data_IF_293435200342
#
_entry.id   IF_293435200342
#
_cell.length_a   1.000
_cell.length_b   1.000
_cell.length_c   1.000
_cell.angle_alpha   90.00
_cell.angle_beta   90.00
_cell.angle_gamma   90.00
#
_symmetry.space_group_name_H-M   'P 1'
#
loop_
_entity.id
_entity.type
_entity.pdbx_description
1 polymer ?
#
# COMPACT_ATOMS: atom_id res chain seq x y z
N UNK A 1 8.61 12.10 -7.51
CA UNK A 1 8.61 10.56 -7.38
C UNK A 1 7.45 9.91 -8.28
N UNK A 2 7.19 9.30 -8.99
CA UNK A 2 6.46 8.79 -10.15
C UNK A 2 5.62 7.40 -9.04
N UNK A 3 4.48 7.21 -9.22
CA UNK A 3 3.46 5.99 -8.66
C UNK A 3 4.43 5.04 -9.59
N UNK A 4 4.20 3.59 -8.86
CA UNK A 4 3.73 2.54 -9.48
C UNK A 4 2.63 2.31 -9.79
N UNK A 5 2.24 2.39 -10.98
CA UNK A 5 0.71 2.16 -11.46
C UNK A 5 0.72 1.11 -11.99
N UNK A 6 1.57 0.39 -12.39
CA UNK A 6 1.73 -1.06 -12.85
C UNK A 6 1.35 -1.97 -11.53
N UNK A 7 1.99 -1.94 -10.38
CA UNK A 7 1.68 -2.72 -8.89
C UNK A 7 0.28 -1.82 -8.56
N UNK A 8 0.21 -0.59 -8.37
CA UNK A 8 -1.45 -0.41 -7.76
C UNK A 8 -2.71 -1.13 -8.92
N UNK A 9 -2.28 -1.03 -9.98
CA UNK A 9 -3.35 -1.91 -11.09
C UNK A 9 -3.92 -3.58 -10.32
N UNK A 10 -2.42 -4.04 -10.89
CA UNK A 10 -2.11 -5.63 -10.25
C UNK A 10 -2.53 -5.63 -8.33
N UNK A 11 -2.44 -4.52 -7.40
CA UNK A 11 -3.68 -5.30 -6.56
C UNK A 11 -4.64 -5.28 -6.68
N UNK A 12 -4.97 -3.92 -7.06
CA UNK A 12 -6.66 -4.05 -7.31
C UNK A 12 -7.30 -4.87 -8.24
N UNK A 13 -6.71 -5.56 -9.38
CA UNK A 13 -7.52 -6.79 -10.41
C UNK A 13 -7.22 -7.45 -9.31
N UNK A 14 -6.01 -7.97 -8.11
CA UNK A 14 -5.98 -9.19 -7.22
C UNK A 14 -7.17 -9.43 -6.20
N UNK A 15 -7.40 -8.00 -5.60
CA UNK A 15 -8.74 -7.93 -4.70
C UNK A 15 -9.69 -7.67 -5.58
N UNK A 16 -9.92 -6.79 -6.54
CA UNK A 16 -11.63 -7.40 -7.14
C UNK A 16 -11.50 -8.81 -7.56
N UNK A 17 -10.61 -9.46 -7.94
CA UNK A 17 -10.92 -11.21 -8.56
C UNK A 17 -11.21 -11.73 -7.34
N UNK A 18 -10.38 -11.31 -5.88
CA UNK A 18 -10.90 -12.28 -4.47
C UNK A 18 -11.38 -11.20 -3.58
N UNK A 19 -12.59 -10.53 -3.46
CA UNK A 19 -12.89 -9.68 -2.81
C UNK A 19 -12.55 -10.39 -0.96
N UNK A 20 -13.26 -11.55 -0.94
CA UNK A 20 -12.88 -12.04 0.05
C UNK A 20 -11.80 -12.45 0.56
N UNK A 21 -10.71 -12.36 0.16
CA UNK A 21 -9.62 -12.14 0.62
C UNK A 21 -9.42 -10.57 0.89
N UNK A 22 -9.99 -9.86 1.11
CA UNK A 22 -9.52 -8.61 1.32
C UNK A 22 -9.96 -8.01 2.85
N UNK A 23 -9.55 -7.77 3.93
CA UNK A 23 -9.98 -7.46 5.26
C UNK A 23 -8.80 -5.92 5.92
N UNK A 24 -8.91 -5.08 5.01
CA UNK A 24 -8.16 -3.90 5.63
C UNK A 24 -8.15 -3.49 7.04
N UNK A 25 -9.67 -4.14 7.75
CA UNK A 25 -9.23 -4.16 9.55
C UNK A 25 -8.36 -4.85 10.67
N UNK A 26 -8.61 -5.94 9.39
CA UNK A 26 -7.78 -6.79 10.36
C UNK A 26 -6.35 -7.12 9.46
N UNK A 27 -5.67 -7.13 10.65
CA UNK A 27 -3.88 -6.68 10.36
C UNK A 27 -3.66 -8.84 10.00
N UNK A 28 -3.41 -9.51 9.15
CA UNK A 28 -2.61 -10.75 8.40
C UNK A 28 -3.45 -11.45 9.26
N UNK A 29 -5.05 -11.62 9.06
CA UNK A 29 -5.69 -12.73 9.31
C UNK A 29 -5.53 -14.21 7.92
N UNK A 30 -5.19 -15.07 8.21
CA UNK A 30 -4.86 -16.17 7.40
C UNK A 30 -5.01 -16.28 6.13
N UNK A 31 -5.44 -15.44 4.91
CA UNK A 31 -5.40 -15.47 3.81
C UNK A 31 -6.01 -14.03 3.37
N UNK A 32 -6.39 -13.05 3.87
CA UNK A 32 -7.01 -11.98 3.18
C UNK A 32 -6.41 -10.05 3.72
N UNK A 33 -5.64 -10.39 2.97
CA UNK A 33 -4.24 -9.25 3.74
C UNK A 33 -4.86 -7.77 2.88
N UNK A 34 -4.04 -6.73 4.06
CA UNK A 34 -4.24 -5.38 3.23
C UNK A 34 -3.56 -5.01 2.02
N UNK A 35 -4.38 -3.93 1.50
CA UNK A 35 -3.80 -3.36 0.24
C UNK A 35 -1.98 -3.49 0.41
N UNK A 36 -1.26 -2.99 1.49
CA UNK A 36 0.11 -3.13 1.87
C UNK A 36 1.09 -4.40 1.57
N UNK A 37 -0.30 -5.01 2.14
CA UNK A 37 0.22 -6.47 2.18
C UNK A 37 0.41 -6.77 1.41
N UNK A 38 -0.86 -7.18 0.41
CA UNK A 38 -0.76 -7.33 -1.58
C UNK A 38 0.26 -6.83 -2.45
N UNK A 39 0.41 -5.58 -2.27
CA UNK A 39 1.62 -5.10 -2.70
C UNK A 39 2.99 -5.86 -2.67
N UNK A 40 3.22 -5.76 -1.16
CA UNK A 40 4.45 -6.23 -0.42
C UNK A 40 4.61 -7.81 -1.59
N UNK A 41 3.67 -8.89 -1.10
CA UNK A 41 3.53 -10.19 -2.11
C UNK A 41 3.68 -10.05 -3.68
N UNK A 42 2.96 -9.06 -4.03
CA UNK A 42 2.86 -8.81 -5.70
C UNK A 42 4.53 -8.73 -6.35
N UNK A 43 4.94 -7.41 -5.31
CA UNK A 43 6.42 -7.05 -5.71
C UNK A 43 7.73 -8.29 -5.27
N UNK A 44 7.13 -9.54 -4.77
CA UNK A 44 8.10 -10.31 -4.55
C UNK A 44 8.33 -10.71 -2.90
N UNK A 45 8.35 -9.50 -1.90
CA UNK A 45 8.99 -9.93 -1.02
C UNK A 45 7.99 -10.97 -0.32
N UNK A 46 8.99 -11.52 1.03
CA UNK A 46 8.83 -12.55 1.45
C UNK A 46 8.23 -11.97 2.96
N UNK A 47 7.20 -12.82 3.98
CA UNK A 47 7.36 -12.78 4.78
C UNK A 47 8.07 -13.46 5.93
N UNK A 48 8.59 -12.78 6.76
CA UNK A 48 9.74 -13.54 7.69
C UNK A 48 9.99 -14.37 9.34
N UNK A 49 8.40 -13.71 9.05
CA UNK A 49 7.84 -15.27 10.70
C UNK A 49 6.03 -15.24 9.71
N UNK A 50 5.17 -16.15 11.30
CA UNK A 50 3.79 -15.78 11.03
C UNK A 50 3.26 -14.52 11.48
N UNK A 51 1.74 -14.42 10.92
CA UNK A 51 1.25 -13.35 11.24
C UNK A 51 1.00 -12.98 13.07
N UNK A 52 0.94 -13.77 13.52
CA UNK A 52 0.84 -13.84 15.28
C UNK A 52 2.16 -13.78 15.49
N UNK A 53 3.23 -13.26 15.32
CA UNK A 53 4.14 -13.38 16.10
C UNK A 53 4.74 -12.05 15.98
N UNK A 54 4.81 -11.79 17.48
CA UNK A 54 5.14 -10.87 18.31
C UNK A 54 6.81 -10.47 18.86
N UNK A 55 7.61 -11.28 18.47
CA UNK A 55 9.39 -11.55 18.58
C UNK A 55 9.20 -9.74 18.05
N UNK A 56 10.13 -8.66 18.64
CA UNK A 56 10.56 -7.71 18.22
C UNK A 56 12.21 -8.22 17.40
N UNK A 57 12.60 -7.29 16.17
CA UNK A 57 13.87 -7.25 15.50
C UNK A 57 13.70 -5.90 15.22
N UNK A 58 14.87 -6.01 14.60
CA UNK A 58 15.39 -4.49 13.96
C UNK A 58 15.59 -4.01 12.68
N UNK A 59 14.78 -3.23 12.12
CA UNK A 59 14.53 -3.20 10.42
C UNK A 59 15.20 -1.76 10.21
N UNK A 60 15.54 -1.32 9.11
CA UNK A 60 16.29 -0.09 8.58
C UNK A 60 14.94 1.30 9.16
N UNK A 61 13.79 1.01 9.62
CA UNK A 61 12.63 2.37 9.98
C UNK A 61 12.77 1.80 11.30
N UNK A 62 13.13 1.33 12.03
CA UNK A 62 12.91 0.88 13.71
C UNK A 62 13.09 -0.76 14.18
N UNK A 63 12.01 -0.72 14.94
CA UNK A 63 11.75 -2.27 15.63
C UNK A 63 10.28 -2.34 15.24
N UNK A 64 9.93 -3.35 14.91
CA UNK A 64 9.11 -3.93 14.86
C UNK A 64 8.47 -5.51 15.14
N UNK A 65 7.31 -5.70 15.28
CA UNK A 65 7.27 -7.28 15.38
C UNK A 65 7.12 -7.44 14.15
N UNK A 66 8.09 -9.35 14.36
CA UNK A 66 8.30 -10.18 13.19
C UNK A 66 7.18 -10.08 12.25
N UNK A 67 5.94 -10.04 12.70
CA UNK A 67 4.26 -10.93 12.00
C UNK A 67 4.25 -9.37 10.91
N UNK A 68 4.75 -8.17 10.99
CA UNK A 68 4.78 -7.08 10.24
C UNK A 68 5.73 -6.79 9.31
N UNK A 69 6.77 -7.91 9.48
CA UNK A 69 8.24 -7.58 8.04
C UNK A 69 8.14 -8.74 7.19
N UNK A 70 8.66 -7.67 6.34
CA UNK A 70 9.06 -8.49 4.65
C UNK A 70 10.68 -8.45 4.70
N UNK A 71 11.18 -9.30 3.84
CA UNK A 71 11.97 -9.59 3.34
C UNK A 71 11.98 -8.68 1.99
N UNK A 72 12.66 -7.88 1.77
CA UNK A 72 13.10 -7.58 0.05
C UNK A 72 13.36 -8.62 -0.92
N UNK A 73 13.72 -8.69 -2.18
CA UNK A 73 14.34 -9.61 -2.97
C UNK A 73 16.17 -9.17 -2.70
N UNK A 74 16.54 -7.95 -2.47
CA UNK A 74 17.64 -7.73 -1.50
C UNK A 74 18.59 -7.88 -0.31
N UNK A 75 17.18 -8.91 0.22
CA UNK A 75 17.34 -9.27 1.64
C UNK A 75 16.84 -8.27 2.55
N UNK A 76 16.98 -6.78 2.53
CA UNK A 76 16.67 -5.64 3.50
C UNK A 76 15.15 -6.11 4.07
N UNK A 77 15.00 -5.59 5.65
CA UNK A 77 14.35 -6.33 6.28
C UNK A 77 13.36 -4.43 6.14
N UNK A 78 12.42 -4.74 6.20
CA UNK A 78 11.37 -3.76 6.21
C UNK A 78 10.24 -3.89 6.90
N UNK A 79 9.18 -2.34 7.84
CA UNK A 79 7.75 -3.07 7.65
C UNK A 79 7.23 -3.02 6.79
N UNK A 80 6.17 -3.61 6.39
CA UNK A 80 5.10 -3.89 5.20
C UNK A 80 4.97 -2.85 4.69
N UNK A 81 4.34 -1.66 5.31
CA UNK A 81 3.83 -0.56 5.27
C UNK A 81 5.04 0.60 4.49
N UNK A 82 6.31 0.44 5.01
CA UNK A 82 7.01 1.45 4.53
C UNK A 82 7.45 0.46 3.60
N UNK A 83 7.62 -0.85 3.24
CA UNK A 83 7.79 -1.46 1.90
C UNK A 83 7.30 -1.24 0.66
N UNK A 84 6.17 -1.49 1.03
CA UNK A 84 4.74 -1.16 0.03
C UNK A 84 4.73 0.74 -0.63
N UNK A 85 4.73 1.01 0.44
CA UNK A 85 4.94 2.72 0.42
C UNK A 85 5.96 3.27 -0.95
N UNK A 86 7.07 2.40 -0.76
CA UNK A 86 8.52 2.73 -2.03
C UNK A 86 8.42 1.77 -2.72
N UNK A 87 7.83 1.03 -2.85
CA UNK A 87 7.26 -0.28 -3.97
C UNK A 87 6.15 0.74 -4.78
N UNK A 88 5.00 0.97 -4.40
CA UNK A 88 3.87 1.56 -4.81
C UNK A 88 4.33 3.49 -5.70
N UNK A 89 5.84 3.77 -5.24
CA UNK A 89 6.22 4.95 -5.45
C UNK A 89 5.62 6.32 -4.35
N UNK A 90 4.73 5.70 -3.70
CA UNK A 90 3.88 6.97 -2.22
C UNK A 90 4.76 7.52 -2.08
N UNK A 91 3.91 8.76 -1.30
CA UNK A 91 4.46 9.99 -0.37
C UNK A 91 3.40 8.70 0.70
N UNK A 92 4.09 9.67 2.25
CA UNK A 92 3.72 8.88 3.71
C UNK A 92 2.03 8.96 3.21
N UNK A 93 1.64 10.53 3.29
CA UNK A 93 0.35 10.79 3.48
C UNK A 93 -0.27 9.87 1.91
N UNK A 94 0.12 9.46 1.20
CA UNK A 94 -1.36 9.12 0.57
C UNK A 94 -1.20 7.50 0.84
N UNK A 95 -0.01 7.18 1.32
CA UNK A 95 -0.08 5.89 2.11
C UNK A 95 -0.69 5.53 3.01
N UNK A 96 -0.49 6.26 4.22
CA UNK A 96 -1.49 6.45 5.17
C UNK A 96 -3.56 6.12 4.76
N UNK A 97 -3.34 7.06 3.61
CA UNK A 97 -4.78 7.07 3.23
C UNK A 97 -5.27 5.88 2.37
N UNK A 98 -4.03 5.06 1.38
CA UNK A 98 -4.01 4.14 0.61
C UNK A 98 -4.29 2.50 1.36
N UNK A 99 -3.65 3.01 2.65
CA UNK A 99 -3.61 1.57 3.74
C UNK A 99 -4.45 1.63 5.08
N UNK A 100 -5.46 2.57 5.07
CA UNK A 100 -6.48 2.52 6.11
C UNK A 100 -7.32 1.97 6.08
N UNK A 101 -7.71 1.12 7.42
CA UNK A 101 -8.16 -0.06 7.62
C UNK A 101 -9.74 0.02 7.46
N UNK A 102 -10.30 1.29 7.40
CA UNK A 102 -11.30 1.37 6.85
C UNK A 102 -12.35 1.48 5.57
N UNK A 103 -10.78 1.74 4.87
CA UNK A 103 -11.34 1.73 3.30
C UNK A 103 -12.07 0.44 2.73
N UNK A 104 -13.30 0.57 2.19
CA UNK A 104 -14.09 -0.37 1.41
C UNK A 104 -13.33 -0.58 -0.26
N UNK A 105 -13.49 -1.33 -0.81
CA UNK A 105 -13.11 -2.05 -1.90
C UNK A 105 -13.32 -0.98 -3.25
N UNK A 106 -14.56 0.15 -3.15
CA UNK A 106 -14.69 1.11 -3.59
C UNK A 106 -14.09 2.19 -3.41
N UNK A 107 -13.50 2.19 -2.44
CA UNK A 107 -12.75 3.57 -2.24
C UNK A 107 -11.49 3.04 -2.39
N UNK A 108 -10.96 2.53 -2.24
CA UNK A 108 -9.61 1.56 -2.82
C UNK A 108 -9.59 1.75 -4.44
N UNK A 109 -10.53 1.25 -5.30
CA UNK A 109 -10.32 1.62 -6.26
C UNK A 109 -10.39 3.26 -7.14
N UNK A 110 -11.27 3.99 -6.48
CA UNK A 110 -11.32 5.45 -6.29
C UNK A 110 -9.73 6.07 -5.69
N UNK A 111 -8.87 5.62 -4.67
CA UNK A 111 -7.83 6.36 -4.86
C UNK A 111 -6.57 5.84 -5.63
N UNK A 112 -6.76 4.50 -6.02
CA UNK A 112 -5.88 3.76 -7.33
C UNK A 112 -5.84 4.81 -8.77
N UNK A 113 -7.17 4.81 -9.35
CA UNK A 113 -7.22 5.83 -10.27
C UNK A 113 -6.89 6.95 -10.30
N UNK A 114 -7.37 7.75 -8.79
CA UNK A 114 -6.84 9.51 -8.40
C UNK A 114 -5.33 8.76 -8.55
N UNK A 115 -4.62 8.14 -8.08
CA UNK A 115 -3.11 8.21 -7.71
C UNK A 115 -2.66 7.57 -9.28
N UNK A 116 -3.06 6.97 -10.38
CA UNK A 116 -2.77 7.12 -11.46
C UNK A 116 -2.88 8.19 -12.61
N UNK A 117 -3.76 9.12 -12.35
CA UNK A 117 -4.08 10.34 -13.15
C UNK A 117 -3.47 11.26 -12.96
N UNK A 118 -3.41 11.44 -10.83
CA UNK A 118 -3.26 13.01 -10.70
C UNK A 118 -1.69 12.17 -9.67
N UNK A 119 -1.59 11.02 -9.34
CA UNK A 119 -0.37 10.72 -8.06
C UNK A 119 -0.80 11.29 -7.00
N UNK A 120 -1.92 11.47 -6.54
CA UNK A 120 -2.58 11.83 -5.09
C UNK A 120 -3.67 10.71 -5.23
N UNK A 121 -4.57 10.61 -3.94
CA UNK A 121 -5.85 9.85 -3.46
C UNK A 121 -6.48 10.43 -3.81
N UNK A 122 -6.68 11.66 -3.61
CA UNK A 122 -7.99 12.69 -4.33
C UNK A 122 -8.02 13.06 -5.37
N UNK A 123 -9.10 13.23 -5.75
CA UNK A 123 -9.97 13.83 -7.55
C UNK A 123 -8.69 15.31 -7.21
N UNK A 124 -7.73 15.74 -8.10
CA UNK A 124 -7.22 16.91 -7.76
C UNK A 124 -8.15 17.26 -8.83
N UNK A 125 -9.07 17.90 -8.33
CA UNK A 125 -10.19 18.49 -8.89
C UNK A 125 -9.40 19.83 -9.89
N UNK A 126 -10.38 19.49 -11.24
CA UNK A 126 -9.46 19.94 -12.01
C UNK A 126 -8.87 21.35 -11.88
N UNK A 127 -7.52 21.71 -12.05
CA UNK A 127 -7.23 23.39 -11.69
C UNK A 127 -7.95 23.85 -13.06
N UNK A 128 -8.87 25.04 -12.27
CA UNK A 128 -9.88 25.63 -13.60
C UNK A 128 -8.77 26.81 -14.22
N UNK A 129 -9.41 26.88 -15.22
CA UNK A 129 -8.35 27.52 -15.97
C UNK A 129 -8.20 29.05 -15.66
N UNK A 130 -8.64 29.27 -14.71
CA UNK A 130 -8.66 30.31 -13.19
C UNK A 130 -7.49 30.80 -12.85
N UNK A 131 -6.64 29.85 -12.30
CA UNK A 131 -5.45 29.39 -11.92
C UNK A 131 -3.70 29.44 -12.60
N UNK A 132 -3.56 29.58 -13.67
CA UNK A 132 -2.84 29.29 -14.30
C UNK A 132 -2.70 31.02 -15.15
N UNK A 133 -3.87 31.82 -14.94
CA UNK A 133 -4.00 33.26 -15.00
C UNK A 133 -3.88 33.97 -14.26
N UNK A 134 -3.06 34.25 -12.84
CA UNK A 134 -2.65 35.33 -12.10
C UNK A 134 -1.52 35.75 -12.92
N UNK A 135 -1.48 36.99 -12.78
CA UNK A 135 -0.30 37.86 -13.10
C UNK A 135 0.80 37.51 -12.34
#
# INVERSE_FOLDING_TARGET
>A
MSVNETLLRSVMDHIETWPNLLDQNQWRCGTARCFAGWAAELSGAQWISGERDQVQIDTAEGRWFAGSVVRSQSGELRHVADFARRELGLTEIAADQLFDGSNTITELREMVENLCDFGTVYDAAPKTQAEVTAP
#
